data_IF_814830206430
#
_entry.id   IF_814830206430
#
_cell.length_a   1.000
_cell.length_b   1.000
_cell.length_c   1.000
_cell.angle_alpha   90.00
_cell.angle_beta   90.00
_cell.angle_gamma   90.00
#
_symmetry.space_group_name_H-M   'P 1'
#
loop_
_entity.id
_entity.type
_entity.pdbx_description
1 polymer ?
#
# COMPACT_ATOMS: atom_id res chain seq x y z
N UNK A 1 -70.92 -24.78 16.19
CA UNK A 1 -69.20 -24.34 16.09
C UNK A 1 -68.12 -24.80 16.31
N UNK A 2 -68.24 -26.55 17.10
CA UNK A 2 -67.19 -27.22 17.25
C UNK A 2 -66.96 -27.50 16.57
N UNK A 3 -67.94 -28.08 15.46
CA UNK A 3 -66.97 -28.83 14.29
C UNK A 3 -66.27 -27.46 13.29
N UNK A 4 -66.22 -26.47 13.56
CA UNK A 4 -65.54 -25.72 12.44
C UNK A 4 -64.15 -25.60 12.89
N UNK A 5 -64.17 -25.55 14.60
CA UNK A 5 -62.78 -26.00 15.61
C UNK A 5 -62.36 -27.14 15.27
N UNK A 6 -62.86 -28.05 14.78
CA UNK A 6 -62.77 -29.65 14.76
C UNK A 6 -61.91 -29.50 13.46
N UNK A 7 -62.48 -29.10 12.76
CA UNK A 7 -61.82 -29.15 11.12
C UNK A 7 -61.05 -28.08 10.70
N UNK A 8 -60.77 -27.07 11.18
CA UNK A 8 -59.51 -26.10 11.44
C UNK A 8 -58.32 -27.15 12.10
N UNK A 9 -58.64 -27.38 13.11
CA UNK A 9 -58.29 -27.85 13.73
C UNK A 9 -56.88 -29.38 12.92
N UNK A 10 -57.85 -30.19 12.23
CA UNK A 10 -57.79 -31.22 11.28
C UNK A 10 -56.62 -30.82 10.34
N UNK A 11 -57.54 -29.82 9.68
CA UNK A 11 -56.05 -29.29 8.42
C UNK A 11 -54.98 -28.54 9.06
N UNK A 12 -54.87 -28.12 10.17
CA UNK A 12 -53.39 -27.97 10.39
C UNK A 12 -52.75 -29.13 10.73
N UNK A 13 -53.33 -30.20 10.89
CA UNK A 13 -52.52 -31.11 11.13
C UNK A 13 -51.86 -31.57 9.74
N UNK A 14 -53.06 -32.17 8.95
CA UNK A 14 -52.70 -32.27 7.59
C UNK A 14 -51.30 -31.23 7.00
N UNK A 15 -51.13 -29.86 7.18
CA UNK A 15 -50.41 -29.20 6.41
C UNK A 15 -48.99 -29.39 7.50
N UNK A 16 -48.88 -29.46 8.96
CA UNK A 16 -47.95 -30.33 9.61
C UNK A 16 -47.14 -31.57 9.08
N UNK A 17 -48.17 -32.56 8.69
CA UNK A 17 -47.81 -34.03 8.36
C UNK A 17 -47.16 -33.82 7.00
N UNK A 18 -48.04 -32.90 6.01
CA UNK A 18 -47.02 -32.54 4.62
C UNK A 18 -46.16 -31.89 4.37
N UNK A 19 -45.52 -31.42 5.57
CA UNK A 19 -44.66 -30.39 5.47
C UNK A 19 -43.38 -31.42 6.04
N UNK A 20 -43.80 -32.02 7.35
CA UNK A 20 -42.82 -32.92 7.52
C UNK A 20 -42.50 -34.19 6.54
N UNK A 21 -43.26 -34.62 6.17
CA UNK A 21 -43.11 -35.63 4.90
C UNK A 21 -42.53 -34.84 4.14
N UNK A 22 -42.69 -33.70 3.14
CA UNK A 22 -41.68 -33.21 2.34
C UNK A 22 -40.13 -32.93 2.75
N UNK A 23 -39.82 -32.72 4.09
CA UNK A 23 -38.70 -32.57 4.66
C UNK A 23 -37.77 -34.40 4.97
N UNK A 24 -38.96 -35.15 5.37
CA UNK A 24 -38.22 -36.03 4.96
C UNK A 24 -37.62 -36.86 3.61
N UNK A 25 -38.33 -36.58 2.26
CA UNK A 25 -38.61 -37.06 1.68
C UNK A 25 -37.19 -36.00 0.92
N UNK A 26 -36.45 -35.05 1.77
CA UNK A 26 -35.72 -34.40 0.86
C UNK A 26 -34.18 -34.61 1.57
N UNK A 27 -34.28 -35.33 2.59
CA UNK A 27 -33.26 -35.62 3.32
C UNK A 27 -31.61 -35.99 2.73
N UNK A 28 -31.98 -36.35 1.51
CA UNK A 28 -30.99 -36.88 0.58
C UNK A 28 -30.07 -35.86 -0.36
N UNK A 29 -31.03 -34.58 -0.49
CA UNK A 29 -30.88 -33.37 -1.16
C UNK A 29 -29.94 -32.33 -0.96
N UNK A 30 -29.11 -32.40 -1.42
CA UNK A 30 -27.89 -31.30 -1.05
C UNK A 30 -28.56 -29.97 -1.34
N UNK A 31 -28.33 -28.90 -0.21
CA UNK A 31 -28.40 -27.52 -0.45
C UNK A 31 -29.98 -27.55 0.46
N UNK A 32 -30.72 -29.01 0.63
CA UNK A 32 -32.44 -28.28 1.23
C UNK A 32 -32.25 -27.69 2.36
N UNK A 33 -32.94 -26.92 2.74
CA UNK A 33 -33.24 -25.56 3.88
C UNK A 33 -35.05 -26.57 4.41
N UNK A 34 -35.08 -27.22 5.41
CA UNK A 34 -36.24 -27.82 5.82
C UNK A 34 -37.18 -26.75 6.24
N UNK A 35 -38.30 -27.19 6.49
CA UNK A 35 -39.31 -26.22 6.49
C UNK A 35 -40.34 -26.58 7.71
N UNK A 36 -40.94 -25.21 7.99
CA UNK A 36 -41.76 -25.90 9.97
C UNK A 36 -43.24 -25.32 9.32
N UNK A 37 -44.16 -25.86 9.11
CA UNK A 37 -45.52 -24.90 9.42
C UNK A 37 -45.46 -24.26 10.67
N UNK A 38 -46.21 -22.83 10.73
CA UNK A 38 -46.72 -22.12 11.93
C UNK A 38 -47.89 -21.98 12.27
N UNK A 39 -48.54 -22.19 13.21
CA UNK A 39 -49.79 -21.85 13.28
C UNK A 39 -50.58 -20.66 14.28
N UNK A 40 -51.81 -20.41 13.96
CA UNK A 40 -51.85 -18.99 15.22
C UNK A 40 -53.61 -19.79 15.61
N UNK A 41 -53.92 -18.89 16.23
CA UNK A 41 -55.66 -19.02 17.12
C UNK A 41 -56.25 -18.17 15.85
N UNK A 42 -57.22 -18.68 15.83
CA UNK A 42 -58.30 -17.69 15.43
C UNK A 42 -59.14 -17.51 16.88
N UNK A 43 -59.67 -16.10 16.74
CA UNK A 43 -60.32 -15.53 17.82
C UNK A 43 -61.25 -14.71 17.20
N UNK A 44 -63.15 -14.25 17.52
CA UNK A 44 -63.39 -13.73 17.06
C UNK A 44 -63.53 -12.24 18.02
N UNK A 45 -63.50 -11.06 17.37
CA UNK A 45 -62.87 -9.93 18.53
C UNK A 45 -64.55 -9.71 18.32
N UNK A 46 -65.50 -9.35 19.56
CA UNK A 46 -65.86 -8.72 20.01
C UNK A 46 -65.07 -7.74 20.88
N UNK A 47 -64.31 -6.58 21.01
CA UNK A 47 -63.52 -5.68 22.06
C UNK A 47 -63.96 -5.73 23.62
N UNK A 48 -65.21 -6.00 23.89
CA UNK A 48 -65.81 -5.69 25.50
C UNK A 48 -66.35 -6.86 26.10
N UNK A 49 -66.04 -8.51 25.02
CA UNK A 49 -66.56 -9.50 26.35
C UNK A 49 -65.15 -10.20 26.61
N UNK A 50 -64.98 -10.67 27.73
CA UNK A 50 -63.79 -11.11 28.68
C UNK A 50 -63.71 -12.33 28.63
N UNK A 51 -65.06 -13.50 28.31
CA UNK A 51 -65.11 -14.80 28.18
C UNK A 51 -65.85 -15.45 26.66
N UNK A 52 -64.83 -14.97 25.49
CA UNK A 52 -64.92 -15.43 24.31
C UNK A 52 -64.55 -17.22 23.73
N UNK A 53 -65.23 -17.36 23.72
CA UNK A 53 -64.88 -19.16 23.24
C UNK A 53 -63.65 -19.15 21.98
N UNK A 54 -62.31 -19.71 21.86
CA UNK A 54 -61.91 -19.82 20.34
C UNK A 54 -62.44 -20.39 19.42
N UNK A 55 -61.92 -19.69 18.56
CA UNK A 55 -62.64 -20.31 17.20
C UNK A 55 -61.87 -21.04 16.30
N UNK A 56 -60.69 -21.90 16.52
CA UNK A 56 -59.77 -22.74 16.20
C UNK A 56 -58.55 -22.19 16.08
N UNK A 57 -57.66 -23.03 14.72
CA UNK A 57 -56.66 -22.67 14.13
C UNK A 57 -56.59 -22.36 13.07
N UNK A 58 -55.45 -21.15 12.84
CA UNK A 58 -54.82 -21.42 10.80
C UNK A 58 -53.50 -21.87 11.12
N UNK A 59 -53.38 -22.03 9.95
CA UNK A 59 -51.50 -21.96 9.48
C UNK A 59 -51.33 -20.58 8.86
N UNK A 60 -50.64 -19.99 9.50
CA UNK A 60 -50.27 -18.92 9.43
C UNK A 60 -48.97 -18.63 8.21
N UNK A 61 -47.90 -20.03 8.21
CA UNK A 61 -47.03 -19.43 7.37
C UNK A 61 -46.47 -21.54 7.73
N UNK A 62 -45.36 -21.23 6.09
CA UNK A 62 -44.53 -22.18 6.08
C UNK A 62 -42.94 -21.14 5.75
N UNK A 63 -42.45 -21.73 6.92
CA UNK A 63 -41.08 -21.30 7.03
C UNK A 63 -39.71 -21.88 7.27
N UNK A 64 -39.17 -21.69 5.84
CA UNK A 64 -38.01 -22.43 6.17
C UNK A 64 -36.68 -22.24 7.10
N UNK A 65 -35.73 -23.20 7.75
CA UNK A 65 -34.96 -22.89 8.34
C UNK A 65 -33.49 -22.66 7.52
N UNK A 66 -32.70 -21.81 8.16
CA UNK A 66 -31.59 -21.54 7.51
C UNK A 66 -30.38 -22.10 8.24
N UNK A 67 -30.31 -23.19 8.97
CA UNK A 67 -29.52 -23.51 10.12
C UNK A 67 -28.53 -24.04 9.28
N UNK A 68 -27.02 -23.95 9.43
CA UNK A 68 -26.17 -24.84 8.43
C UNK A 68 -25.95 -26.58 9.17
N UNK A 69 -26.04 -27.44 7.66
CA UNK A 69 -25.86 -28.73 8.08
C UNK A 69 -24.94 -29.16 8.15
N UNK A 70 -24.73 -30.52 7.89
CA UNK A 70 -23.04 -31.18 8.22
C UNK A 70 -23.04 -30.96 6.41
N UNK A 71 -21.46 -30.69 6.31
CA UNK A 71 -20.46 -30.86 5.25
C UNK A 71 -20.07 -32.36 4.79
N UNK A 72 -20.13 -32.87 3.76
CA UNK A 72 -19.55 -33.87 3.45
C UNK A 72 -18.40 -33.59 2.60
N UNK A 73 -17.48 -34.40 2.57
CA UNK A 73 -16.48 -34.28 1.42
C UNK A 73 -16.90 -34.85 0.13
N UNK A 74 -16.46 -34.38 -0.88
CA UNK A 74 -16.61 -34.86 -2.18
C UNK A 74 -15.26 -34.78 -2.75
N UNK A 75 -15.28 -35.87 -3.71
CA UNK A 75 -14.18 -36.16 -4.44
C UNK A 75 -13.58 -35.00 -5.87
N UNK A 76 -15.36 -34.38 -6.50
CA UNK A 76 -14.99 -33.97 -7.61
C UNK A 76 -14.22 -32.08 -7.19
N UNK A 77 -13.99 -31.60 -8.31
CA UNK A 77 -13.18 -30.35 -7.70
C UNK A 77 -13.90 -29.10 -7.94
N UNK A 78 -15.32 -29.35 -8.31
CA UNK A 78 -16.54 -28.57 -8.83
C UNK A 78 -17.44 -28.72 -7.44
N UNK A 79 -17.25 -29.24 -6.46
CA UNK A 79 -18.27 -29.72 -5.81
C UNK A 79 -17.65 -28.87 -4.43
N UNK A 80 -18.61 -27.58 -4.08
CA UNK A 80 -17.89 -26.44 -3.47
C UNK A 80 -19.38 -26.19 -2.19
N UNK A 81 -18.94 -26.08 -0.65
CA UNK A 81 -19.92 -25.94 0.07
C UNK A 81 -19.28 -24.56 0.50
N UNK A 82 -20.59 -23.62 0.80
CA UNK A 82 -20.05 -22.33 1.77
C UNK A 82 -20.37 -22.91 3.23
N UNK A 83 -19.65 -22.66 3.59
CA UNK A 83 -19.78 -22.82 5.33
C UNK A 83 -19.97 -21.31 5.93
N UNK A 84 -21.43 -21.67 6.79
CA UNK A 84 -21.62 -20.22 7.07
C UNK A 84 -22.57 -19.51 5.86
N UNK A 85 -23.62 -18.40 6.42
CA UNK A 85 -24.08 -17.72 5.69
C UNK A 85 -23.74 -17.44 4.16
N UNK A 86 -24.63 -17.39 3.23
CA UNK A 86 -24.22 -16.82 1.67
C UNK A 86 -25.14 -17.78 0.63
N UNK A 87 -25.34 -17.79 -0.71
CA UNK A 87 -25.19 -18.43 -1.81
C UNK A 87 -24.33 -18.51 -2.61
N UNK A 88 -24.56 -19.15 -3.52
CA UNK A 88 -24.41 -19.03 -5.19
C UNK A 88 -25.11 -18.88 -5.85
N UNK A 89 -24.55 -17.35 -6.45
CA UNK A 89 -25.67 -16.67 -7.88
C UNK A 89 -25.29 -17.56 -9.44
N UNK A 90 -26.63 -17.88 -9.59
CA UNK A 90 -26.24 -18.14 -10.77
C UNK A 90 -27.28 -17.63 -11.75
N UNK A 91 -27.36 -17.96 -13.20
CA UNK A 91 -28.03 -17.27 -14.39
C UNK A 91 -28.67 -18.60 -15.10
N UNK A 92 -29.84 -18.14 -15.20
CA UNK A 92 -30.65 -18.78 -16.14
C UNK A 92 -30.59 -19.33 -17.68
N UNK A 93 -29.86 -20.50 -17.43
CA UNK A 93 -29.64 -20.32 -19.06
C UNK A 93 -30.46 -20.34 -20.39
N UNK A 94 -31.36 -19.92 -20.08
CA UNK A 94 -32.91 -19.53 -21.46
C UNK A 94 -33.04 -18.16 -21.26
N UNK A 95 -33.00 -17.45 -20.01
CA UNK A 95 -33.32 -16.55 -19.45
C UNK A 95 -32.55 -15.09 -18.92
N UNK A 96 -31.60 -14.71 -19.42
CA UNK A 96 -30.31 -14.05 -19.65
C UNK A 96 -30.77 -12.69 -18.47
N UNK A 97 -31.96 -12.60 -17.86
CA UNK A 97 -31.98 -11.54 -17.07
C UNK A 97 -32.48 -12.46 -15.42
N UNK A 98 -32.44 -13.58 -15.17
CA UNK A 98 -32.79 -13.92 -13.66
C UNK A 98 -31.70 -14.47 -13.49
N UNK A 99 -31.09 -14.15 -12.07
CA UNK A 99 -30.17 -14.40 -10.91
C UNK A 99 -31.31 -15.29 -10.69
N UNK A 100 -30.64 -16.51 -10.19
CA UNK A 100 -31.20 -17.70 -9.51
C UNK A 100 -29.82 -17.67 -8.10
N UNK A 101 -29.98 -18.36 -6.63
CA UNK A 101 -29.75 -17.99 -5.71
C UNK A 101 -29.78 -19.35 -5.17
N UNK A 102 -28.70 -20.15 -5.08
CA UNK A 102 -28.64 -21.92 -4.71
C UNK A 102 -27.69 -21.86 -2.98
N UNK A 103 -27.87 -23.54 -2.46
CA UNK A 103 -26.90 -23.31 -1.55
C UNK A 103 -26.48 -24.91 -1.91
N UNK A 104 -27.32 -25.67 -2.77
CA UNK A 104 -26.57 -26.82 -3.75
C UNK A 104 -25.16 -26.22 -4.65
N UNK A 105 -23.81 -26.87 -4.24
CA UNK A 105 -22.69 -26.92 -4.95
C UNK A 105 -21.80 -27.88 -5.87
N UNK A 106 -23.52 -28.65 -6.65
CA UNK A 106 -22.81 -29.41 -7.13
C UNK A 106 -22.95 -28.89 -8.83
N UNK A 107 -21.90 -28.65 -9.02
CA UNK A 107 -20.90 -27.85 -10.32
C UNK A 107 -20.45 -29.13 -11.33
N UNK A 108 -20.72 -28.43 -12.72
CA UNK A 108 -20.01 -29.26 -13.75
C UNK A 108 -19.64 -28.69 -15.03
N UNK A 109 -19.12 -29.05 -15.90
CA UNK A 109 -18.23 -27.94 -17.07
C UNK A 109 -19.28 -28.63 -17.75
N UNK A 110 -20.35 -27.58 -19.35
CA UNK A 110 -20.66 -27.95 -20.47
C UNK A 110 -19.52 -28.14 -21.18
N UNK A 111 -20.15 -28.18 -22.60
CA UNK A 111 -19.05 -28.51 -24.13
C UNK A 111 -18.32 -27.12 -23.85
N UNK A 112 -18.99 -25.79 -23.86
CA UNK A 112 -18.29 -24.98 -24.17
C UNK A 112 -17.34 -24.19 -22.85
N UNK A 113 -17.43 -25.15 -21.77
CA UNK A 113 -16.42 -24.88 -20.97
C UNK A 113 -16.62 -23.92 -20.00
N UNK A 114 -17.89 -23.50 -19.67
CA UNK A 114 -19.12 -22.80 -18.53
C UNK A 114 -19.12 -23.72 -17.49
N UNK A 115 -19.35 -23.03 -16.30
CA UNK A 115 -19.47 -23.98 -15.41
C UNK A 115 -20.84 -23.95 -14.89
N UNK A 116 -21.99 -24.76 -14.94
CA UNK A 116 -23.19 -25.33 -14.62
C UNK A 116 -23.79 -25.51 -13.15
N UNK A 117 -24.95 -25.79 -13.39
CA UNK A 117 -25.33 -27.30 -12.10
C UNK A 117 -26.29 -27.95 -13.06
N UNK A 118 -26.66 -28.65 -12.51
CA UNK A 118 -27.57 -30.01 -12.80
C UNK A 118 -28.89 -29.41 -13.99
N UNK A 119 -29.14 -28.21 -13.82
CA UNK A 119 -30.45 -27.80 -14.60
C UNK A 119 -29.94 -26.68 -15.44
N UNK A 120 -28.41 -26.88 -15.92
CA UNK A 120 -27.81 -25.86 -17.10
C UNK A 120 -27.72 -24.71 -16.54
N UNK A 121 -28.03 -24.19 -15.34
CA UNK A 121 -28.03 -23.00 -15.13
C UNK A 121 -26.49 -22.04 -15.07
N UNK A 122 -26.09 -21.51 -15.38
CA UNK A 122 -24.35 -20.97 -15.12
C UNK A 122 -24.52 -19.80 -13.95
N UNK A 123 -23.17 -20.59 -13.62
CA UNK A 123 -22.73 -20.16 -12.15
C UNK A 123 -21.90 -19.01 -12.42
N UNK A 124 -21.89 -17.70 -11.54
CA UNK A 124 -21.74 -16.58 -11.62
C UNK A 124 -20.30 -16.27 -10.97
N UNK A 125 -18.98 -15.33 -11.23
CA UNK A 125 -18.27 -14.85 -10.38
C UNK A 125 -17.96 -13.42 -11.20
N UNK A 126 -16.73 -12.75 -10.17
CA UNK A 126 -16.32 -11.66 -10.45
C UNK A 126 -14.94 -11.80 -11.73
N UNK A 127 -15.33 -11.45 -12.58
CA UNK A 127 -14.63 -11.10 -14.04
C UNK A 127 -12.89 -10.53 -12.81
N UNK A 128 -12.33 -10.55 -13.82
CA UNK A 128 -10.74 -10.61 -13.54
C UNK A 128 -10.06 -9.21 -14.69
N UNK A 129 -9.78 -8.38 -14.76
CA UNK A 129 -8.49 -8.29 -15.61
C UNK A 129 -7.36 -8.33 -15.69
N UNK A 130 -6.69 -8.27 -16.66
CA UNK A 130 -5.46 -8.68 -17.09
C UNK A 130 -4.48 -8.96 -16.22
N UNK A 131 -4.41 -7.81 -15.12
CA UNK A 131 -3.45 -8.30 -13.89
C UNK A 131 -3.69 -9.20 -13.12
N UNK A 132 -4.75 -9.89 -13.34
CA UNK A 132 -5.71 -10.88 -12.02
C UNK A 132 -6.53 -10.13 -11.20
N UNK A 133 -6.79 -8.92 -11.40
CA UNK A 133 -6.79 -8.19 -10.08
C UNK A 133 -8.48 -8.11 -10.28
N UNK A 134 -9.65 -8.48 -9.38
CA UNK A 134 -10.76 -8.25 -9.74
C UNK A 134 -11.34 -7.00 -9.98
N UNK A 135 -11.92 -6.78 -11.01
CA UNK A 135 -12.23 -5.69 -11.86
C UNK A 135 -13.78 -4.71 -11.55
N UNK A 136 -14.79 -5.89 -10.92
CA UNK A 136 -15.41 -5.69 -10.42
C UNK A 136 -16.30 -6.35 -9.73
N UNK A 137 -16.79 -6.03 -8.41
CA UNK A 137 -17.52 -6.75 -7.01
C UNK A 137 -18.81 -6.55 -6.86
N UNK A 138 -19.72 -5.71 -7.71
CA UNK A 138 -20.70 -6.12 -7.70
C UNK A 138 -21.57 -7.43 -8.29
N UNK A 139 -22.91 -7.75 -8.44
CA UNK A 139 -23.79 -8.74 -8.45
C UNK A 139 -23.86 -8.73 -9.87
N UNK A 140 -24.54 -6.98 -10.82
CA UNK A 140 -24.30 -6.78 -11.66
C UNK A 140 -23.00 -6.41 -12.65
N UNK A 141 -21.95 -6.92 -12.14
CA UNK A 141 -20.27 -6.86 -13.13
C UNK A 141 -20.62 -8.73 -12.92
N UNK A 142 -21.36 -9.60 -12.54
CA UNK A 142 -20.64 -10.68 -12.33
C UNK A 142 -20.84 -11.16 -13.86
N UNK A 143 -20.14 -12.04 -13.89
CA UNK A 143 -20.05 -12.68 -15.28
C UNK A 143 -20.16 -14.36 -15.26
N UNK A 144 -20.72 -15.34 -16.47
CA UNK A 144 -20.59 -16.31 -16.19
C UNK A 144 -18.87 -16.99 -16.28
N UNK A 145 -19.04 -18.02 -15.19
CA UNK A 145 -17.86 -18.74 -15.07
C UNK A 145 -17.42 -19.71 -16.21
N UNK A 146 -16.05 -19.04 -17.24
CA UNK A 146 -16.03 -20.10 -18.09
C UNK A 146 -14.57 -20.42 -17.83
N UNK A 147 -14.37 -21.96 -17.89
CA UNK A 147 -12.74 -22.14 -18.06
C UNK A 147 -12.26 -22.04 -19.36
N UNK A 148 -11.79 -20.76 -19.92
CA UNK A 148 -10.72 -20.76 -21.02
C UNK A 148 -9.63 -21.91 -20.96
N UNK A 149 -9.35 -22.42 -22.35
CA UNK A 149 -7.98 -23.22 -22.51
C UNK A 149 -7.10 -22.75 -23.05
N UNK A 150 -7.06 -21.23 -22.89
CA UNK A 150 -5.93 -20.55 -23.70
C UNK A 150 -4.70 -20.24 -22.05
N UNK A 151 -3.71 -20.67 -22.36
CA UNK A 151 -3.02 -20.61 -21.36
C UNK A 151 -2.07 -19.15 -21.58
N UNK A 152 -1.79 -18.24 -20.70
CA UNK A 152 -0.88 -17.03 -21.00
C UNK A 152 0.04 -16.76 -21.77
N UNK A 153 -0.54 -15.45 -22.48
CA UNK A 153 0.23 -15.30 -23.05
C UNK A 153 2.11 -14.94 -22.94
N UNK A 154 2.91 -14.83 -23.04
CA UNK A 154 4.46 -14.46 -23.25
C UNK A 154 4.45 -13.39 -22.91
N UNK A 155 5.36 -12.61 -21.90
CA UNK A 155 4.91 -11.14 -21.42
C UNK A 155 6.96 -11.33 -21.61
N UNK A 156 7.40 -10.02 -22.60
CA UNK A 156 8.46 -9.83 -22.25
C UNK A 156 9.28 -8.97 -20.93
N UNK A 157 10.43 -9.55 -20.71
CA UNK A 157 11.29 -9.19 -19.72
C UNK A 157 11.33 -7.27 -19.89
N UNK A 158 10.87 -6.61 -19.05
CA UNK A 158 10.86 -5.05 -19.55
C UNK A 158 11.68 -4.07 -18.08
N UNK A 159 11.71 -5.05 -17.12
CA UNK A 159 12.85 -4.50 -15.84
C UNK A 159 13.50 -5.47 -15.44
N UNK A 160 15.60 -4.84 -15.72
CA UNK A 160 15.63 -6.13 -14.63
C UNK A 160 16.54 -5.02 -13.58
N UNK A 161 16.86 -5.47 -12.08
CA UNK A 161 17.07 -4.74 -10.93
C UNK A 161 18.31 -5.52 -10.34
N UNK A 162 19.62 -5.15 -10.59
CA UNK A 162 20.73 -5.57 -10.24
C UNK A 162 21.16 -5.12 -9.17
N UNK A 163 20.96 -5.80 -7.67
CA UNK A 163 22.86 -4.89 -6.29
C UNK A 163 23.54 -5.34 -6.99
N UNK A 164 24.74 -5.11 -7.14
CA UNK A 164 26.85 -5.67 -7.17
C UNK A 164 27.07 -5.16 -6.25
N UNK A 165 28.15 -5.86 -5.57
CA UNK A 165 28.72 -5.49 -4.89
C UNK A 165 30.59 -5.77 -6.13
N UNK A 166 31.22 -4.89 -6.08
CA UNK A 166 32.33 -4.97 -7.35
C UNK A 166 33.75 -4.67 -6.19
N UNK A 167 34.49 -5.62 -6.89
CA UNK A 167 35.95 -6.29 -6.47
C UNK A 167 37.10 -4.70 -6.64
N UNK A 168 37.60 -4.16 -5.00
CA UNK A 168 37.77 -3.19 -5.17
C UNK A 168 39.78 -3.26 -5.43
N UNK A 169 39.93 -4.51 -5.76
CA UNK A 169 41.19 -4.71 -6.04
C UNK A 169 41.85 -5.50 -7.51
N UNK A 170 40.39 -5.46 -8.12
CA UNK A 170 40.57 -5.65 -9.50
C UNK A 170 41.60 -4.52 -10.01
N UNK A 171 42.12 -5.15 -11.46
CA UNK A 171 43.11 -4.39 -12.43
C UNK A 171 42.16 -2.91 -12.98
N UNK A 172 42.84 -1.83 -13.35
CA UNK A 172 42.35 -0.54 -14.04
C UNK A 172 42.47 -1.28 -15.94
N UNK A 173 41.52 -1.46 -16.40
CA UNK A 173 41.50 -1.73 -18.15
C UNK A 173 41.46 -0.41 -18.67
N UNK A 174 43.21 -0.04 -18.77
CA UNK A 174 43.19 0.88 -19.83
C UNK A 174 42.26 1.55 -21.10
N UNK A 175 41.96 2.63 -21.26
CA UNK A 175 41.16 3.25 -22.03
C UNK A 175 41.68 2.91 -23.88
N UNK A 176 42.79 2.91 -23.53
CA UNK A 176 43.37 2.31 -24.94
C UNK A 176 42.71 0.41 -25.41
N UNK A 177 42.59 -0.39 -24.44
CA UNK A 177 41.94 -1.28 -24.74
C UNK A 177 40.55 -1.79 -25.04
N UNK A 178 40.46 -2.08 -26.18
CA UNK A 178 38.84 -2.38 -26.75
C UNK A 178 37.99 -3.50 -25.79
N UNK A 179 36.99 -3.33 -26.03
CA UNK A 179 36.19 -4.37 -24.99
C UNK A 179 35.87 -5.52 -26.12
N UNK A 180 36.27 -6.78 -25.02
CA UNK A 180 35.75 -8.16 -26.08
C UNK A 180 35.30 -9.14 -24.71
N UNK A 181 33.83 -9.64 -25.30
CA UNK A 181 33.19 -10.27 -24.32
C UNK A 181 34.01 -11.79 -24.15
N UNK A 182 34.77 -12.12 -25.05
CA UNK A 182 35.72 -13.23 -24.76
C UNK A 182 36.88 -13.05 -24.37
N UNK A 183 37.24 -11.86 -23.77
CA UNK A 183 38.41 -11.54 -23.44
C UNK A 183 38.60 -11.17 -21.80
N UNK A 184 38.54 -12.20 -20.91
CA UNK A 184 38.65 -11.57 -19.47
C UNK A 184 39.93 -11.24 -18.98
N UNK A 185 40.45 -10.55 -19.88
CA UNK A 185 41.45 -9.13 -19.19
C UNK A 185 41.04 -7.52 -19.84
N UNK A 186 39.66 -7.90 -20.71
CA UNK A 186 38.92 -6.04 -21.09
C UNK A 186 37.87 -6.02 -20.23
N UNK A 187 37.91 -6.42 -19.30
CA UNK A 187 36.57 -6.42 -18.09
C UNK A 187 36.88 -6.85 -16.81
N UNK A 188 36.22 -6.27 -15.65
CA UNK A 188 36.71 -6.54 -13.94
C UNK A 188 35.76 -7.83 -13.69
N UNK A 189 34.27 -8.01 -13.81
CA UNK A 189 33.57 -8.78 -13.39
C UNK A 189 32.45 -8.59 -14.61
N UNK A 190 31.90 -9.87 -14.46
CA UNK A 190 30.16 -9.98 -14.75
C UNK A 190 29.16 -10.53 -14.28
N UNK A 191 28.02 -10.41 -14.96
CA UNK A 191 27.20 -11.47 -14.19
C UNK A 191 25.76 -11.24 -15.31
N UNK A 192 25.36 -12.73 -15.28
CA UNK A 192 24.39 -13.20 -16.34
C UNK A 192 23.04 -13.21 -15.76
N UNK A 193 21.40 -13.18 -16.46
CA UNK A 193 20.62 -13.03 -15.78
C UNK A 193 19.51 -13.78 -17.27
N UNK A 194 18.57 -14.61 -16.82
CA UNK A 194 17.84 -14.73 -18.51
C UNK A 194 16.74 -14.10 -18.03
N UNK A 195 16.22 -13.42 -19.26
CA UNK A 195 15.59 -12.60 -19.71
C UNK A 195 14.78 -13.31 -20.67
N UNK A 196 13.05 -12.95 -20.88
CA UNK A 196 12.23 -13.57 -22.07
C UNK A 196 11.97 -12.07 -22.84
N UNK A 197 12.28 -13.09 -24.52
CA UNK A 197 11.46 -12.20 -25.71
C UNK A 197 9.86 -12.34 -25.85
N UNK A 198 9.34 -11.53 -26.54
CA UNK A 198 7.66 -11.59 -26.78
C UNK A 198 7.09 -12.41 -27.42
N UNK A 199 8.27 -13.57 -27.40
CA UNK A 199 7.61 -14.98 -27.79
C UNK A 199 7.57 -15.67 -26.77
N UNK A 200 8.13 -15.64 -25.30
CA UNK A 200 8.67 -16.25 -24.52
C UNK A 200 9.60 -16.99 -24.38
N UNK A 201 10.90 -16.88 -25.32
CA UNK A 201 12.15 -17.66 -25.69
C UNK A 201 13.03 -17.31 -24.57
N UNK A 202 13.65 -18.22 -23.75
CA UNK A 202 14.93 -17.16 -22.75
C UNK A 202 15.99 -16.91 -23.83
N UNK A 203 16.60 -15.84 -22.83
CA UNK A 203 17.66 -15.29 -23.75
C UNK A 203 18.53 -14.91 -22.56
N UNK A 204 19.69 -14.73 -22.42
CA UNK A 204 20.60 -14.57 -21.73
C UNK A 204 21.29 -13.09 -21.84
N UNK A 205 20.73 -12.60 -20.80
CA UNK A 205 21.16 -11.02 -20.86
C UNK A 205 22.58 -10.69 -19.39
N UNK A 206 23.68 -10.41 -20.29
CA UNK A 206 24.86 -9.92 -19.63
C UNK A 206 25.59 -9.03 -19.09
N UNK A 207 25.63 -8.47 -18.30
CA UNK A 207 26.56 -7.14 -17.73
C UNK A 207 28.20 -7.60 -17.77
N UNK A 208 28.64 -6.56 -17.90
CA UNK A 208 30.33 -6.71 -18.05
C UNK A 208 30.13 -5.22 -17.11
N UNK A 209 31.05 -5.39 -16.09
CA UNK A 209 31.71 -4.32 -15.54
C UNK A 209 33.18 -4.31 -15.72
N UNK A 210 33.51 -2.90 -16.03
CA UNK A 210 34.92 -2.81 -16.72
C UNK A 210 35.57 -1.27 -15.74
N UNK A 211 36.40 -1.71 -14.65
CA UNK A 211 36.78 -0.74 -14.02
C UNK A 211 38.21 0.31 -14.85
N UNK A 212 37.36 1.07 -14.83
CA UNK A 212 38.24 2.21 -15.53
C UNK A 212 39.35 3.19 -14.88
N UNK A 213 39.52 3.41 -13.23
CA UNK A 213 40.12 4.37 -12.25
C UNK A 213 40.03 3.87 -11.29
N UNK A 214 41.03 3.84 -10.36
CA UNK A 214 41.18 4.12 -9.15
C UNK A 214 40.72 5.08 -8.28
N UNK A 215 40.46 4.98 -7.36
CA UNK A 215 41.16 6.54 -6.07
C UNK A 215 42.23 7.44 -6.49
N UNK A 216 42.18 8.68 -6.73
CA UNK A 216 43.33 9.48 -6.47
C UNK A 216 42.79 10.76 -5.45
N UNK A 217 43.76 11.53 -5.10
CA UNK A 217 43.52 12.74 -4.28
C UNK A 217 42.60 13.32 -5.36
N UNK A 218 42.16 13.49 -6.41
CA UNK A 218 41.43 14.72 -7.09
C UNK A 218 40.48 13.96 -6.97
N UNK A 219 40.09 13.11 -6.98
CA UNK A 219 38.72 12.01 -7.19
C UNK A 219 38.85 10.43 -6.66
N UNK A 220 38.35 10.61 -4.80
CA UNK A 220 38.32 9.51 -4.26
C UNK A 220 37.30 7.94 -4.44
N UNK A 221 36.75 8.28 -5.65
CA UNK A 221 35.83 7.31 -5.90
C UNK A 221 36.04 6.13 -7.12
N UNK A 222 36.12 5.01 -6.39
CA UNK A 222 36.56 4.05 -7.97
C UNK A 222 35.43 4.20 -8.95
N UNK A 223 36.01 3.96 -10.45
CA UNK A 223 34.90 4.41 -11.53
C UNK A 223 34.77 2.89 -12.60
N UNK A 224 33.29 2.51 -12.23
CA UNK A 224 33.08 1.45 -13.27
C UNK A 224 32.27 1.52 -14.47
N UNK A 225 32.52 1.14 -15.67
CA UNK A 225 31.72 1.07 -16.70
C UNK A 225 31.16 0.25 -16.92
N UNK A 226 29.63 -0.25 -17.70
CA UNK A 226 29.04 -1.39 -17.91
C UNK A 226 28.64 -0.91 -19.14
N UNK A 227 28.67 -2.64 -19.56
CA UNK A 227 28.03 -3.03 -20.83
C UNK A 227 27.26 -4.20 -21.61
N UNK A 228 26.51 -4.00 -21.56
CA UNK A 228 25.24 -5.31 -21.38
C UNK A 228 24.95 -5.74 -22.95
N UNK A 229 24.99 -7.28 -22.87
CA UNK A 229 24.93 -7.88 -23.98
C UNK A 229 23.26 -8.56 -23.77
N UNK A 230 23.11 -8.98 -24.72
CA UNK A 230 21.75 -9.99 -25.21
C UNK A 230 22.19 -10.64 -26.14
N UNK A 231 22.01 -11.89 -25.49
CA UNK A 231 22.15 -13.09 -27.33
C UNK A 231 23.78 -12.57 -28.61
N UNK A 232 24.67 -11.96 -27.53
CA UNK A 232 25.91 -11.89 -28.21
C UNK A 232 25.75 -10.32 -28.54
N UNK A 233 24.92 -9.38 -28.78
CA UNK A 233 24.49 -8.18 -28.99
C UNK A 233 24.35 -7.48 -28.72
N UNK A 234 25.36 -6.42 -28.50
CA UNK A 234 25.70 -5.31 -27.11
C UNK A 234 24.48 -3.99 -27.31
N UNK A 235 23.87 -3.79 -26.41
CA UNK A 235 22.62 -3.13 -25.73
C UNK A 235 23.29 -1.78 -25.50
N UNK A 236 23.52 -0.58 -26.28
CA UNK A 236 24.24 0.23 -26.00
C UNK A 236 23.22 0.85 -25.38
N UNK A 237 23.52 1.76 -24.44
CA UNK A 237 22.80 2.76 -23.67
C UNK A 237 21.96 3.66 -24.37
N UNK A 238 20.90 4.05 -24.29
CA UNK A 238 20.43 5.37 -25.44
C UNK A 238 19.77 6.26 -24.17
N UNK A 239 20.15 7.75 -24.00
CA UNK A 239 19.40 8.60 -23.26
C UNK A 239 18.61 8.83 -23.85
N UNK A 240 17.28 8.55 -23.42
CA UNK A 240 16.00 8.14 -23.53
C UNK A 240 15.39 9.51 -22.82
N UNK A 241 14.88 10.46 -23.04
CA UNK A 241 14.00 11.48 -22.71
C UNK A 241 12.91 10.82 -21.59
N UNK A 242 12.99 11.42 -20.07
CA UNK A 242 11.83 10.78 -19.22
C UNK A 242 10.56 11.20 -20.12
N UNK A 243 9.48 10.24 -19.56
CA UNK A 243 7.97 10.46 -20.85
C UNK A 243 7.29 10.53 -20.11
N UNK A 244 5.74 10.94 -20.07
CA UNK A 244 4.79 11.03 -18.97
C UNK A 244 3.69 9.53 -19.70
N UNK A 245 3.11 8.99 -18.99
CA UNK A 245 2.01 7.76 -18.72
C UNK A 245 1.33 7.65 -20.64
N UNK A 246 1.51 8.79 -21.33
CA UNK A 246 1.21 8.76 -23.01
C UNK A 246 2.53 8.67 -24.05
N UNK A 247 3.79 8.96 -23.43
CA UNK A 247 4.54 8.74 -23.82
C UNK A 247 5.40 10.04 -24.52
N UNK A 248 4.65 11.07 -23.80
CA UNK A 248 4.91 12.43 -24.58
C UNK A 248 6.28 12.87 -23.99
N UNK A 249 7.36 13.06 -24.49
CA UNK A 249 8.65 13.75 -23.73
C UNK A 249 8.52 14.98 -23.07
N UNK A 250 8.76 14.77 -21.64
CA UNK A 250 9.08 15.84 -20.87
C UNK A 250 10.41 16.72 -20.28
N UNK A 251 9.99 17.98 -20.23
CA UNK A 251 10.97 18.76 -19.99
C UNK A 251 11.15 19.11 -18.93
N UNK A 252 12.12 19.76 -17.85
CA UNK A 252 12.20 20.12 -16.94
C UNK A 252 13.29 21.65 -16.92
N UNK A 253 12.58 22.56 -16.69
CA UNK A 253 13.75 23.85 -16.42
C UNK A 253 15.25 24.12 -15.69
N UNK A 254 15.68 24.94 -15.72
CA UNK A 254 16.44 25.72 -14.41
C UNK A 254 15.69 26.02 -13.42
N UNK A 255 14.69 25.70 -13.13
CA UNK A 255 14.17 26.16 -12.15
C UNK A 255 13.26 24.54 -11.43
N UNK A 256 13.74 23.58 -12.23
CA UNK A 256 12.85 22.35 -11.37
C UNK A 256 10.80 22.23 -12.08
N UNK A 257 10.53 22.82 -12.96
CA UNK A 257 9.24 22.87 -13.57
C UNK A 257 9.11 22.20 -14.88
N UNK A 258 8.09 21.21 -14.52
CA UNK A 258 8.17 20.00 -15.84
C UNK A 258 7.26 20.72 -16.89
N UNK A 259 7.37 20.46 -17.97
CA UNK A 259 6.28 20.89 -19.43
C UNK A 259 6.60 19.84 -20.48
N UNK A 260 5.61 19.62 -21.37
CA UNK A 260 5.66 18.48 -22.44
C UNK A 260 5.88 19.22 -23.64
N UNK A 261 5.93 20.79 -23.69
CA UNK A 261 5.45 21.90 -25.29
C UNK A 261 6.95 22.78 -24.26
N UNK A 262 8.44 22.62 -24.80
CA UNK A 262 9.09 23.74 -24.71
C UNK A 262 9.13 24.39 -25.98
N UNK A 263 8.70 26.38 -25.71
CA UNK A 263 8.44 26.92 -27.04
C UNK A 263 10.15 27.17 -27.15
N UNK A 264 10.63 27.27 -28.46
CA UNK A 264 12.12 27.91 -28.76
C UNK A 264 12.13 29.20 -28.47
N UNK A 265 11.80 29.82 -27.85
CA UNK A 265 11.89 31.02 -27.11
C UNK A 265 12.43 30.94 -25.81
N UNK A 266 11.55 30.24 -25.21
CA UNK A 266 12.57 30.14 -23.40
C UNK A 266 13.74 29.58 -23.21
N UNK A 267 14.74 30.16 -22.86
CA UNK A 267 15.72 30.25 -22.55
C UNK A 267 16.25 29.27 -21.39
N UNK A 268 15.07 28.92 -20.75
CA UNK A 268 15.40 28.03 -19.46
C UNK A 268 15.14 26.96 -19.77
N UNK A 269 14.71 26.22 -20.74
CA UNK A 269 14.61 24.74 -20.78
C UNK A 269 16.23 24.12 -21.41
N UNK A 270 16.35 23.04 -20.91
CA UNK A 270 17.53 22.78 -21.44
C UNK A 270 16.87 21.48 -22.78
N UNK A 271 17.94 21.76 -23.76
CA UNK A 271 17.74 20.90 -25.06
C UNK A 271 19.48 20.10 -25.31
N UNK A 272 19.06 19.29 -25.34
CA UNK A 272 20.06 17.84 -25.32
C UNK A 272 21.74 18.48 -24.67
N UNK A 273 22.13 17.49 -23.86
CA UNK A 273 23.19 17.40 -23.81
C UNK A 273 24.24 17.77 -22.60
N UNK A 274 23.37 19.04 -22.16
CA UNK A 274 23.72 19.71 -21.44
C UNK A 274 23.29 19.93 -19.58
N UNK A 275 23.87 19.58 -19.27
CA UNK A 275 23.69 19.61 -17.69
C UNK A 275 23.84 21.01 -16.82
N UNK A 276 22.72 21.82 -16.29
CA UNK A 276 22.64 22.75 -15.38
C UNK A 276 22.83 22.92 -14.47
N UNK A 277 23.38 23.72 -13.45
CA UNK A 277 23.36 23.71 -11.83
C UNK A 277 21.99 24.34 -11.51
N UNK A 278 21.20 23.50 -10.81
CA UNK A 278 19.60 23.26 -10.21
C UNK A 278 19.67 24.63 -9.43
N UNK A 279 19.04 25.60 -9.95
CA UNK A 279 18.51 27.12 -9.28
C UNK A 279 17.52 26.50 -8.30
N UNK A 280 17.47 26.51 -7.07
CA UNK A 280 15.95 26.56 -6.53
C UNK A 280 16.04 27.88 -5.83
N UNK A 281 14.91 28.33 -6.69
CA UNK A 281 14.18 29.75 -5.86
C UNK A 281 13.93 29.73 -4.77
N UNK A 282 14.52 29.92 -3.71
CA UNK A 282 13.82 30.34 -2.28
C UNK A 282 12.82 31.26 -2.17
N UNK A 283 11.76 30.57 -1.82
CA UNK A 283 10.95 31.35 -2.41
C UNK A 283 10.45 31.99 -1.05
N UNK A 284 10.97 32.74 -0.17
CA UNK A 284 11.22 33.37 0.81
C UNK A 284 9.74 34.49 0.76
N UNK A 285 8.64 33.67 0.98
CA UNK A 285 7.75 34.80 0.74
C UNK A 285 7.28 36.28 1.74
N UNK A 286 6.01 37.09 1.31
CA UNK A 286 6.49 38.50 1.70
C UNK A 286 7.17 38.69 2.96
N UNK A 287 8.42 39.94 3.05
CA UNK A 287 8.83 40.08 3.56
C UNK A 287 8.61 40.48 5.13
N UNK A 288 7.84 39.71 5.97
CA UNK A 288 7.23 40.28 7.34
C UNK A 288 8.40 41.11 8.00
N UNK A 289 7.58 42.18 8.48
CA UNK A 289 8.29 43.32 9.04
C UNK A 289 8.23 42.36 10.69
N UNK A 290 9.05 42.20 11.01
CA UNK A 290 9.63 42.48 12.69
C UNK A 290 8.96 43.05 12.92
N UNK A 291 8.06 42.70 14.37
CA UNK A 291 7.29 43.04 15.43
C UNK A 291 8.22 42.87 16.51
N UNK A 292 9.01 44.17 17.35
CA UNK A 292 9.54 44.11 18.55
C UNK A 292 8.86 43.39 19.58
N UNK A 293 9.96 42.45 19.81
CA UNK A 293 9.38 41.80 21.68
C UNK A 293 9.72 43.00 22.20
N UNK A 294 8.31 43.20 23.45
CA UNK A 294 8.28 43.53 24.60
C UNK A 294 8.68 42.71 25.60
N UNK A 295 10.37 43.07 26.32
CA UNK A 295 10.59 42.70 27.42
C UNK A 295 10.00 43.62 28.36
N UNK A 296 9.13 42.54 29.52
CA UNK A 296 8.69 42.68 30.99
C UNK A 296 9.36 42.44 31.51
N UNK A 297 10.35 43.35 32.14
CA UNK A 297 11.14 42.72 33.31
C UNK A 297 10.83 44.21 34.71
N UNK A 298 11.16 43.24 36.06
CA UNK A 298 10.99 44.29 37.41
C UNK A 298 12.59 45.11 37.01
N UNK A 299 12.77 46.28 37.25
CA UNK A 299 13.79 47.16 37.51
C UNK A 299 14.43 46.76 38.69
N UNK A 300 16.07 47.26 38.71
CA UNK A 300 16.60 46.36 39.25
C UNK A 300 16.89 47.10 40.93
N UNK A 301 15.64 48.18 40.81
CA UNK A 301 15.70 48.76 42.53
C UNK A 301 14.64 47.86 43.53
N UNK A 302 14.00 46.84 42.05
CA UNK A 302 12.91 45.98 43.29
C UNK A 302 14.13 44.71 43.45
N UNK A 303 15.49 44.26 42.59
CA UNK A 303 16.27 43.15 43.34
C UNK A 303 17.25 43.47 44.70
N UNK A 304 16.94 45.20 44.75
CA UNK A 304 18.56 45.01 45.76
C UNK A 304 17.41 46.17 46.68
N UNK A 305 16.52 45.98 47.00
CA UNK A 305 15.70 46.73 48.08
C UNK A 305 15.94 45.49 49.22
N UNK A 306 15.94 46.44 50.71
CA UNK A 306 15.90 45.71 52.12
C UNK A 306 17.68 44.99 52.63
N UNK A 307 18.52 45.99 51.80
CA UNK A 307 19.65 46.07 52.41
C UNK A 307 20.23 44.93 52.24
N UNK A 308 20.14 44.10 51.05
CA UNK A 308 20.71 42.60 50.29
C UNK A 308 22.17 42.98 49.32
N UNK A 309 23.33 42.72 49.96
CA UNK A 309 24.68 43.23 49.11
C UNK A 309 24.70 41.65 48.05
N UNK A 310 25.28 41.76 47.50
CA UNK A 310 25.58 40.99 46.14
C UNK A 310 26.98 40.89 46.11
N UNK A 311 27.84 39.92 46.99
CA UNK A 311 29.24 39.69 46.77
C UNK A 311 29.75 39.21 45.54
N UNK A 312 30.73 40.05 44.71
CA UNK A 312 31.28 39.57 43.66
C UNK A 312 32.64 39.49 43.44
N UNK A 313 33.21 38.01 43.40
CA UNK A 313 34.76 37.97 43.65
C UNK A 313 35.40 37.92 41.61
N UNK A 314 36.66 38.56 41.66
CA UNK A 314 37.28 38.10 40.22
C UNK A 314 39.22 37.32 40.69
N UNK A 315 38.79 36.82 42.06
CA UNK A 315 40.40 36.31 42.38
C UNK A 315 40.55 34.99 42.22
N UNK A 316 41.09 34.49 41.11
CA UNK A 316 41.00 32.64 40.76
C UNK A 316 41.30 32.25 42.29
N UNK A 317 42.07 32.45 43.32
CA UNK A 317 41.97 31.52 44.02
C UNK A 317 40.54 31.64 45.20
N UNK A 318 39.85 32.44 44.84
CA UNK A 318 38.57 32.52 45.42
C UNK A 318 37.41 31.72 44.99
N UNK A 319 37.92 31.44 43.86
CA UNK A 319 36.57 31.00 42.51
C UNK A 319 35.78 29.84 43.25
N UNK A 320 36.23 29.16 44.10
CA UNK A 320 36.18 27.76 44.85
C UNK A 320 34.49 28.32 45.80
N UNK A 321 34.68 29.67 46.75
CA UNK A 321 33.04 30.19 47.35
C UNK A 321 32.14 30.56 45.99
N UNK A 322 32.58 30.42 44.55
CA UNK A 322 31.36 31.25 43.72
C UNK A 322 30.08 30.45 43.60
N UNK A 323 29.08 30.91 43.87
CA UNK A 323 27.96 29.58 43.19
C UNK A 323 27.78 29.03 41.84
N UNK A 324 28.96 29.47 40.86
CA UNK A 324 29.46 29.14 39.61
C UNK A 324 30.24 27.68 39.70
N UNK A 325 31.45 28.04 40.69
CA UNK A 325 31.52 26.71 41.12
C UNK A 325 31.49 25.49 41.58
N UNK A 326 30.35 26.51 42.53
CA UNK A 326 29.04 24.95 42.91
C UNK A 326 28.52 24.53 42.13
N UNK A 327 28.02 25.37 40.93
CA UNK A 327 27.36 24.94 39.90
C UNK A 327 28.11 23.66 38.96
N UNK A 328 29.25 24.04 38.77
CA UNK A 328 29.68 23.26 37.78
C UNK A 328 29.99 21.79 38.35
N UNK A 329 30.09 21.88 40.21
CA UNK A 329 30.57 20.57 41.06
C UNK A 329 28.89 20.10 40.99
N UNK A 330 28.09 20.11 40.79
CA UNK A 330 26.50 19.96 40.72
C UNK A 330 26.10 19.57 42.26
N UNK A 331 26.08 21.14 43.02
CA UNK A 331 25.43 21.11 44.48
C UNK A 331 24.22 21.42 43.84
N UNK A 332 23.18 21.21 44.59
CA UNK A 332 22.20 21.82 44.42
C UNK A 332 20.97 21.34 45.38
N UNK A 333 20.77 22.17 46.46
CA UNK A 333 20.72 24.01 45.64
C UNK A 333 21.96 24.63 46.28
N UNK A 334 22.80 25.46 45.48
CA UNK A 334 23.98 26.33 45.61
C UNK A 334 23.58 27.31 46.69
N UNK A 335 24.69 27.50 47.91
CA UNK A 335 24.63 28.43 48.96
C UNK A 335 24.80 29.71 48.52
N UNK A 336 23.38 30.82 48.40
CA UNK A 336 23.43 32.34 47.94
C UNK A 336 24.57 32.99 48.87
N UNK A 337 25.10 33.75 48.17
CA UNK A 337 26.44 34.58 48.50
C UNK A 337 27.44 35.30 47.62
N UNK A 338 27.56 34.30 46.86
CA UNK A 338 29.23 35.09 46.17
C UNK A 338 29.27 34.67 44.68
N UNK A 339 29.15 35.94 43.48
CA UNK A 339 29.00 35.36 42.40
C UNK A 339 30.55 35.60 42.04
N UNK A 340 30.98 34.68 40.84
CA UNK A 340 32.27 35.05 39.64
C UNK A 340 31.83 35.81 38.86
N UNK A 341 32.52 36.97 39.23
CA UNK A 341 32.81 38.75 38.43
C UNK A 341 33.27 38.32 36.69
N UNK A 342 33.49 37.63 36.35
CA UNK A 342 34.08 36.84 34.95
C UNK A 342 32.97 38.53 33.94
N UNK A 343 32.13 38.36 34.27
CA UNK A 343 31.36 39.64 33.22
C UNK A 343 30.45 40.75 33.85
N UNK A 344 30.99 41.80 34.91
CA UNK A 344 30.21 42.42 35.73
C UNK A 344 30.81 43.85 35.37
N UNK A 345 31.80 43.84 33.80
CA UNK A 345 31.94 45.41 33.53
C UNK A 345 31.47 45.17 32.19
N UNK A 346 31.25 44.33 31.59
CA UNK A 346 30.14 44.07 30.32
C UNK A 346 28.90 44.06 30.31
N UNK A 347 28.00 43.97 31.14
CA UNK A 347 26.90 43.85 31.26
C UNK A 347 26.35 45.30 32.04
N UNK A 348 26.22 46.71 30.93
CA UNK A 348 25.96 47.74 30.90
C UNK A 348 25.67 47.93 29.62
N UNK A 349 25.98 47.10 28.76
CA UNK A 349 25.14 46.79 27.06
C UNK A 349 25.52 45.32 26.52
N UNK A 350 24.21 44.39 26.62
CA UNK A 350 24.15 43.14 26.15
C UNK A 350 24.05 42.22 26.88
N UNK A 351 23.00 41.48 27.37
CA UNK A 351 22.74 40.20 27.35
C UNK A 351 21.32 39.68 27.00
N UNK A 352 21.42 38.96 25.67
CA UNK A 352 20.82 38.40 25.02
C UNK A 352 21.05 36.62 24.83
N UNK A 353 20.48 35.46 25.79
CA UNK A 353 20.61 34.19 25.85
C UNK A 353 19.89 33.66 24.70
N UNK A 354 20.96 32.73 24.18
CA UNK A 354 20.59 31.63 23.87
C UNK A 354 19.24 30.96 23.42
N UNK A 355 19.13 29.84 22.45
CA UNK A 355 18.23 28.60 22.14
C UNK A 355 18.87 27.66 21.33
N UNK A 356 18.63 26.73 21.91
CA UNK A 356 19.72 25.16 21.38
C UNK A 356 19.20 24.51 20.52
N UNK A 357 19.52 23.43 19.92
CA UNK A 357 18.82 22.65 19.29
C UNK A 357 20.23 21.75 18.13
N UNK A 358 20.93 20.80 19.47
CA UNK A 358 20.79 19.24 19.04
C UNK A 358 21.07 18.94 17.37
N UNK A 359 22.85 18.11 17.38
CA UNK A 359 22.98 17.00 16.09
C UNK A 359 22.21 16.98 14.95
N UNK A 360 23.51 17.20 13.93
CA UNK A 360 22.89 16.66 12.48
C UNK A 360 23.82 15.24 12.39
N UNK A 361 23.64 14.57 12.01
CA UNK A 361 24.34 13.42 11.25
C UNK A 361 24.88 13.99 9.90
N UNK A 362 26.07 13.35 9.61
CA UNK A 362 26.69 13.20 8.19
C UNK A 362 26.07 12.31 7.43
N UNK A 363 25.06 12.69 6.67
CA UNK A 363 24.58 12.00 5.26
C UNK A 363 25.47 11.86 4.26
N UNK A 364 26.02 11.00 3.59
CA UNK A 364 26.44 10.70 2.28
C UNK A 364 25.82 11.15 1.70
N UNK A 365 26.02 11.80 -0.02
CA UNK A 365 25.59 12.42 -0.49
C UNK A 365 25.45 11.48 -2.05
N UNK A 366 24.77 10.08 -1.56
CA UNK A 366 24.80 8.84 -3.09
C UNK A 366 24.07 10.06 -3.88
N UNK A 367 24.46 9.86 -5.08
CA UNK A 367 24.17 10.40 -6.23
C UNK A 367 22.98 9.65 -6.85
N UNK A 368 21.76 9.22 -6.24
CA UNK A 368 21.00 8.39 -6.94
C UNK A 368 20.54 9.01 -8.81
N UNK A 369 20.99 8.31 -9.67
CA UNK A 369 20.08 8.63 -11.18
C UNK A 369 18.73 7.38 -10.87
N UNK A 370 17.85 7.95 -10.78
CA UNK A 370 16.85 6.94 -11.12
C UNK A 370 16.49 7.70 -12.76
N UNK A 371 16.98 6.82 -13.76
CA UNK A 371 16.26 6.64 -15.46
C UNK A 371 15.35 5.31 -15.53
N UNK A 372 14.06 5.51 -16.08
CA UNK A 372 13.49 4.98 -16.06
C UNK A 372 13.84 4.43 -17.74
N UNK A 373 14.35 3.19 -18.07
CA UNK A 373 14.84 2.52 -19.12
C UNK A 373 13.19 2.39 -19.90
N UNK A 374 12.87 2.30 -21.11
CA UNK A 374 12.43 1.84 -22.09
C UNK A 374 13.27 1.12 -23.19
N UNK A 375 12.88 -0.23 -23.62
CA UNK A 375 12.84 -1.00 -24.41
C UNK A 375 12.34 -0.98 -25.71
N UNK A 376 13.09 -0.43 -26.54
CA UNK A 376 11.65 -1.00 -27.87
C UNK A 376 12.19 -2.50 -28.30
#
# INVERSE_FOLDING_TARGET
MSFYTALTGLKGAQTDIATTSNNIANVGSSGFKKSRAEFGDIFGSTPLQTNTVGAGTATKSIKQQFSQGNISQSTNTLDMAVSGQGFFTLKGGGNAGQTVFTRNGSFSVNDAGFIVDSNGQFLLGYPVDNGGAVADKTLEGAVQLQLAASFGDPVATKKINAGVNLPSDAPVVAANVAFDANDAKTYSASSSVTIFDNGGNPKSATVFYIKSQDPTDADPTFKYSTKMFVDGVEIKPQLTRATDNKGVTQFIDKFGQKTTAPTEINPAYILDGKGAPLYKADDLGEAAKSTPAMITGLGLEAFLGDGKTVEIVTDPMQFKRTMEWQALNNIDPPVPGTFWGKDFYSSMWTIVVLFRLIYRPVHILVRSWLMPLKWH
#
